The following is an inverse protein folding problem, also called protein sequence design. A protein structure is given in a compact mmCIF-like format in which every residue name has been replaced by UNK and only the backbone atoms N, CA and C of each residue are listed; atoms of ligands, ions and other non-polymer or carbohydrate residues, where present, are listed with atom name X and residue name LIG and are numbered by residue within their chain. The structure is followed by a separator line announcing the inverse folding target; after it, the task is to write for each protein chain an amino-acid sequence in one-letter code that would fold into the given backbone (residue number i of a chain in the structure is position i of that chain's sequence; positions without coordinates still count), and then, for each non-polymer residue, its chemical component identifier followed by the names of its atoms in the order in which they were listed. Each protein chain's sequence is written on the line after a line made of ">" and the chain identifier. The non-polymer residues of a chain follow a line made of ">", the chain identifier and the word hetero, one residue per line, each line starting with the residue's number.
data_IF_904997041856
#
_entry.id   IF_904997041856
#
_cell.length_a   1.000
_cell.length_b   1.000
_cell.length_c   1.000
_cell.angle_alpha   90.00
_cell.angle_beta   90.00
_cell.angle_gamma   90.00
#
_symmetry.space_group_name_H-M   'P 1'
#
loop_
_entity.id
_entity.type
_entity.pdbx_description
1 polymer ?
#
# COMPACT_ATOMS: atom_id res chain seq x y z
N UNK A 1 -20.43 18.60 -11.48
CA UNK A 1 -19.45 17.55 -11.08
C UNK A 1 -20.55 16.11 -11.35
N UNK A 2 -21.90 15.98 -10.76
CA UNK A 2 -22.70 14.96 -10.36
C UNK A 2 -22.71 14.39 -11.94
N UNK A 3 -22.77 15.02 -13.74
CA UNK A 3 -23.29 14.36 -14.74
C UNK A 3 -22.25 14.00 -15.32
N UNK A 4 -21.43 13.83 -14.96
CA UNK A 4 -19.96 13.16 -15.93
C UNK A 4 -19.29 11.52 -14.40
N UNK A 5 -19.90 11.83 -13.09
CA UNK A 5 -19.63 10.79 -12.17
C UNK A 5 -20.77 9.91 -12.26
N UNK A 6 -22.51 10.27 -12.86
CA UNK A 6 -23.10 9.14 -13.21
C UNK A 6 -23.13 8.52 -14.88
N UNK A 7 -21.90 8.57 -15.20
CA UNK A 7 -21.74 8.03 -16.54
C UNK A 7 -20.48 7.42 -16.98
N UNK A 8 -19.47 7.91 -15.64
CA UNK A 8 -18.18 7.17 -15.88
C UNK A 8 -18.16 5.51 -14.55
N UNK A 9 -17.22 4.45 -14.66
CA UNK A 9 -17.14 3.65 -14.43
C UNK A 9 -16.87 3.72 -12.91
N UNK A 10 -16.40 4.58 -12.48
CA UNK A 10 -15.66 5.45 -11.24
C UNK A 10 -15.28 6.52 -11.24
N UNK A 11 -14.47 6.86 -9.86
CA UNK A 11 -14.00 7.89 -9.86
C UNK A 11 -12.90 8.22 -8.89
N UNK A 12 -11.77 9.05 -9.76
CA UNK A 12 -10.31 9.12 -8.75
C UNK A 12 -10.51 10.65 -8.22
N UNK A 13 -11.06 10.71 -6.57
CA UNK A 13 -10.98 11.81 -6.08
C UNK A 13 -9.81 12.46 -5.38
N UNK A 14 -9.14 13.49 -5.41
CA UNK A 14 -8.08 14.25 -5.51
C UNK A 14 -8.46 15.17 -4.22
N UNK A 15 -8.00 15.24 -2.95
CA UNK A 15 -8.26 16.53 -1.82
C UNK A 15 -7.77 16.86 -1.69
N UNK A 16 -7.55 18.68 -1.53
CA UNK A 16 -6.40 19.63 -1.44
C UNK A 16 -6.04 19.35 0.08
N UNK A 17 -6.83 18.67 1.12
CA UNK A 17 -6.16 18.74 2.31
C UNK A 17 -5.07 17.86 2.56
N UNK A 18 -5.30 16.57 1.74
CA UNK A 18 -4.35 15.54 1.62
C UNK A 18 -2.94 16.20 0.93
N UNK A 19 -3.18 16.93 0.12
CA UNK A 19 -1.80 17.26 -0.82
C UNK A 19 -1.08 18.83 0.35
N UNK A 20 -1.89 19.07 1.02
CA UNK A 20 -0.91 20.11 1.93
C UNK A 20 -0.59 19.70 3.29
N UNK A 21 -0.93 18.62 3.64
CA UNK A 21 -0.58 17.29 4.56
C UNK A 21 0.29 16.23 3.95
N UNK A 22 1.23 16.60 2.54
CA UNK A 22 2.08 16.05 2.04
C UNK A 22 1.79 14.52 1.62
N UNK A 23 0.52 14.21 1.39
CA UNK A 23 0.18 12.95 1.15
C UNK A 23 0.07 13.60 -0.54
N UNK A 24 0.88 12.63 -1.37
CA UNK A 24 1.13 12.58 -2.90
C UNK A 24 1.19 11.60 -3.69
N UNK A 25 0.31 10.81 -4.33
CA UNK A 25 -0.41 11.07 -4.82
C UNK A 25 -2.00 11.58 -3.23
N UNK A 26 -2.91 12.95 -3.46
CA UNK A 26 -3.80 12.75 -2.82
C UNK A 26 -5.22 12.54 -2.68
N UNK A 27 -5.12 11.00 -2.89
CA UNK A 27 -6.19 10.47 -3.42
C UNK A 27 -7.21 10.30 -1.90
N UNK A 28 -8.05 10.33 -2.00
CA UNK A 28 -9.32 9.75 -1.08
C UNK A 28 -9.57 8.36 -1.10
N UNK A 29 -9.11 7.90 -0.53
CA UNK A 29 -9.59 6.26 -0.41
C UNK A 29 -10.77 5.90 -0.21
N UNK A 30 -12.14 6.92 0.64
CA UNK A 30 -13.24 6.71 0.94
C UNK A 30 -13.41 6.61 -0.64
N UNK A 31 -13.72 8.04 -1.27
CA UNK A 31 -14.40 8.42 -2.16
C UNK A 31 -14.33 8.24 -3.25
N UNK A 32 -13.19 8.02 -3.88
CA UNK A 32 -13.11 7.13 -4.33
C UNK A 32 -12.87 5.19 -5.44
N UNK A 33 -13.46 5.26 -6.21
CA UNK A 33 -13.78 3.99 -6.52
C UNK A 33 -14.10 3.81 -8.25
N UNK A 34 -13.85 2.33 -8.09
CA UNK A 34 -14.03 1.92 -9.89
C UNK A 34 -14.86 0.65 -9.54
N UNK A 35 -16.06 0.85 -10.51
CA UNK A 35 -17.32 -0.14 -10.83
C UNK A 35 -17.20 -1.55 -11.01
N UNK A 36 -15.88 -1.70 -11.85
CA UNK A 36 -15.31 -2.61 -13.14
C UNK A 36 -14.50 -3.34 -10.97
N UNK A 37 -13.51 -2.66 -10.63
CA UNK A 37 -13.44 -3.57 -9.53
C UNK A 37 -12.44 -4.10 -9.86
N UNK A 38 -12.02 -5.23 -9.38
CA UNK A 38 -11.19 -6.59 -8.92
C UNK A 38 -11.12 -7.57 -10.70
N UNK A 39 -11.73 -7.07 -11.13
CA UNK A 39 -12.40 -7.45 -12.44
C UNK A 39 -10.90 -7.39 -13.30
N UNK A 40 -10.44 -5.74 -13.11
CA UNK A 40 -9.45 -5.28 -13.83
C UNK A 40 -7.77 -5.03 -13.43
N UNK A 41 -8.14 -6.24 -12.56
CA UNK A 41 -6.75 -6.40 -11.79
C UNK A 41 -6.26 -7.92 -12.14
N UNK A 42 -4.91 -8.16 -12.07
CA UNK A 42 -4.12 -9.10 -12.07
C UNK A 42 -4.56 -10.05 -10.92
N UNK A 43 -4.21 -11.24 -11.36
CA UNK A 43 -4.61 -12.08 -10.04
C UNK A 43 -3.55 -11.64 -8.42
N UNK A 44 -2.23 -11.56 -8.53
CA UNK A 44 -1.18 -10.88 -8.27
C UNK A 44 -1.87 -9.80 -7.19
N UNK A 45 -2.23 -8.41 -7.81
CA UNK A 45 -2.76 -7.71 -7.36
C UNK A 45 -4.07 -7.78 -6.22
N UNK A 46 -4.81 -8.40 -6.86
CA UNK A 46 -5.96 -8.57 -6.27
C UNK A 46 -6.04 -9.83 -4.72
N UNK A 47 -4.77 -10.51 -4.99
CA UNK A 47 -4.49 -10.80 -3.28
C UNK A 47 -3.69 -9.60 -2.85
N UNK A 48 -3.12 -8.81 -3.42
CA UNK A 48 -2.62 -7.90 -2.24
C UNK A 48 -3.38 -6.54 -1.84
N UNK A 49 -4.14 -6.06 -2.91
CA UNK A 49 -5.29 -4.84 -2.83
C UNK A 49 -6.37 -5.26 -1.91
N UNK A 50 -6.87 -6.29 -1.83
CA UNK A 50 -7.62 -6.30 -0.98
C UNK A 50 -7.74 -5.92 0.58
N UNK A 51 -6.89 -6.61 1.26
CA UNK A 51 -6.32 -6.45 2.58
C UNK A 51 -5.91 -4.84 3.21
N UNK A 52 -5.13 -4.74 2.03
CA UNK A 52 -5.09 -2.74 2.41
C UNK A 52 -6.56 -2.12 2.22
N UNK A 53 -7.32 -2.11 1.54
CA UNK A 53 -8.15 -0.93 1.25
C UNK A 53 -8.97 -0.95 2.27
N UNK A 54 -9.25 -2.45 3.30
CA UNK A 54 -10.04 -2.14 4.07
C UNK A 54 -9.37 -2.00 5.39
N UNK A 55 -8.45 -2.22 5.40
CA UNK A 55 -7.06 -1.35 6.55
C UNK A 55 -6.96 0.17 6.37
N UNK A 56 -6.75 0.39 5.18
CA UNK A 56 -6.96 2.22 4.88
C UNK A 56 -8.35 2.88 5.38
N UNK A 57 -9.35 1.94 5.04
CA UNK A 57 -10.58 2.77 4.94
C UNK A 57 -10.86 2.81 6.59
N UNK A 58 -10.82 1.81 7.77
CA UNK A 58 -10.81 1.87 9.32
C UNK A 58 -9.89 2.79 9.52
N UNK A 59 -8.75 3.11 9.02
CA UNK A 59 -7.83 4.00 9.68
C UNK A 59 -8.32 5.15 9.43
N UNK A 60 -8.86 5.20 8.56
CA UNK A 60 -9.23 7.19 7.93
C UNK A 60 -10.45 7.38 9.10
N UNK A 61 -11.24 6.22 9.41
CA UNK A 61 -12.17 6.93 10.32
C UNK A 61 -11.99 6.83 11.52
N UNK A 62 -10.52 5.79 12.06
CA UNK A 62 -10.23 6.00 13.43
C UNK A 62 -9.44 7.06 13.66
N UNK A 63 -9.13 7.68 12.06
CA UNK A 63 -7.86 8.78 12.47
C UNK A 63 -8.51 10.17 12.87
N UNK A 64 -9.70 10.22 12.37
CA UNK A 64 -10.79 11.35 12.44
C UNK A 64 -11.39 11.36 14.32
N UNK A 65 -11.67 9.82 15.02
CA UNK A 65 -11.83 9.87 16.37
C UNK A 65 -10.60 10.05 17.25
N UNK A 66 -9.77 9.65 16.69
CA UNK A 66 -8.37 9.92 17.55
C UNK A 66 -7.83 11.44 17.58
N UNK A 67 -8.64 12.21 16.81
CA UNK A 67 -8.12 13.82 16.99
C UNK A 67 -9.18 14.28 18.19
N UNK A 68 -10.35 13.32 18.84
CA UNK A 68 -11.22 13.91 19.98
C UNK A 68 -11.09 13.12 21.18
N UNK A 69 -10.23 11.80 20.82
CA UNK A 69 -10.06 10.46 22.60
C UNK A 69 -9.15 11.04 23.08
N UNK A 70 -9.16 10.84 24.16
CA UNK A 70 -7.84 10.87 25.49
C UNK A 70 -6.79 9.54 25.13
N UNK A 71 -7.83 8.15 25.25
CA UNK A 71 -7.75 7.14 25.90
C UNK A 71 -7.87 6.30 24.23
N UNK A 72 -6.87 5.53 23.99
CA UNK A 72 -7.17 4.95 22.79
C UNK A 72 -6.79 3.59 23.02
N UNK A 73 -7.49 2.01 23.18
CA UNK A 73 -7.44 1.07 23.70
C UNK A 73 -5.79 0.72 22.65
N UNK A 74 -5.48 -0.80 23.05
CA UNK A 74 -4.05 -0.89 22.15
C UNK A 74 -4.41 -1.57 21.10
N UNK A 75 -5.81 -2.06 20.94
CA UNK A 75 -6.32 -2.35 19.46
C UNK A 75 -5.85 -1.30 18.08
N UNK A 76 -6.93 -0.29 18.76
CA UNK A 76 -6.98 0.75 18.21
C UNK A 76 -5.51 1.84 17.22
N UNK A 77 -4.30 1.90 18.72
CA UNK A 77 -3.15 2.24 18.53
C UNK A 77 -2.75 1.76 17.33
N UNK A 78 -2.54 0.03 17.52
CA UNK A 78 -1.72 -0.64 16.38
C UNK A 78 -2.61 -0.21 15.14
N UNK A 79 -4.16 -0.63 14.79
CA UNK A 79 -4.35 0.19 13.62
C UNK A 79 -3.96 1.73 13.06
N UNK A 80 -4.19 2.46 14.42
CA UNK A 80 -3.68 4.03 13.68
C UNK A 80 -2.11 3.61 12.98
N UNK A 81 -1.00 2.98 13.94
CA UNK A 81 0.02 2.49 13.43
C UNK A 81 0.43 1.66 12.54
N UNK A 82 -0.49 1.20 11.91
CA UNK A 82 -0.45 0.32 10.67
C UNK A 82 -0.81 1.24 9.59
N UNK A 83 -1.85 1.55 9.69
CA UNK A 83 -2.78 2.89 8.65
C UNK A 83 -1.60 3.95 8.48
N UNK A 84 -0.85 4.40 9.37
CA UNK A 84 -0.07 5.80 9.45
C UNK A 84 1.14 5.16 8.26
N UNK A 85 1.71 4.08 8.33
CA UNK A 85 2.73 3.49 7.73
C UNK A 85 2.02 2.90 5.92
N UNK A 86 0.91 2.17 6.09
CA UNK A 86 0.36 2.72 4.77
C UNK A 86 0.33 3.48 4.20
N UNK A 87 0.10 4.56 4.63
CA UNK A 87 -0.41 5.95 3.82
C UNK A 87 0.83 6.69 3.66
N UNK A 88 2.00 6.39 4.24
CA UNK A 88 3.31 6.71 3.84
C UNK A 88 3.84 5.77 2.74
N UNK A 89 3.30 4.95 2.52
CA UNK A 89 4.18 3.32 1.93
C UNK A 89 3.23 3.92 0.16
N UNK A 90 2.00 4.37 0.32
CA UNK A 90 1.03 4.74 -0.91
C UNK A 90 1.97 6.30 -1.81
N UNK A 91 2.60 7.28 -0.60
CA UNK A 91 2.89 8.44 -1.21
C UNK A 91 4.02 7.74 -2.34
N UNK A 92 3.91 8.45 -3.53
CA UNK A 92 4.92 8.15 -4.86
C UNK A 92 5.28 9.83 -5.39
N UNK A 93 6.41 9.68 -5.23
CA UNK A 93 6.74 10.64 -6.34
C UNK A 93 6.65 11.14 -7.79
N UNK A 94 6.11 12.47 -8.47
CA UNK A 94 5.91 12.21 -9.75
C UNK A 94 7.19 12.05 -10.54
N UNK A 95 6.72 11.37 -11.74
CA UNK A 95 7.60 10.66 -12.93
C UNK A 95 8.55 9.58 -12.21
N UNK A 96 7.84 8.37 -11.70
CA UNK A 96 8.23 7.16 -10.79
C UNK A 96 7.54 6.37 -10.74
N UNK A 97 6.90 6.17 -11.63
CA UNK A 97 5.95 5.10 -12.05
C UNK A 97 6.69 3.30 -11.62
N UNK A 98 6.44 3.10 -10.64
CA UNK A 98 6.52 1.08 -10.12
C UNK A 98 5.55 0.22 -10.98
N UNK A 99 6.22 -0.75 -11.87
CA UNK A 99 5.80 -1.77 -12.59
C UNK A 99 5.16 -2.71 -11.52
N UNK A 100 4.32 -3.04 -12.17
CA UNK A 100 3.20 -4.00 -11.67
C UNK A 100 3.47 -4.99 -10.75
N UNK A 101 4.19 -6.20 -10.83
CA UNK A 101 4.85 -6.70 -9.84
C UNK A 101 5.92 -5.86 -8.98
N UNK A 102 6.35 -5.09 -8.90
CA UNK A 102 7.21 -3.89 -7.76
C UNK A 102 5.96 -4.29 -6.85
N UNK A 103 4.84 -3.21 -7.49
CA UNK A 103 3.93 -3.12 -6.66
C UNK A 103 3.38 -3.59 -6.05
N UNK A 104 3.30 -4.88 -6.39
CA UNK A 104 2.38 -6.07 -5.51
C UNK A 104 3.55 -6.43 -4.22
N UNK A 105 5.01 -6.66 -4.50
CA UNK A 105 5.44 -6.53 -3.47
C UNK A 105 5.58 -5.93 -2.21
N UNK A 106 5.82 -4.32 -2.79
CA UNK A 106 6.12 -3.42 -1.99
C UNK A 106 4.86 -3.00 -0.59
N UNK A 107 3.59 -3.39 -1.92
CA UNK A 107 1.95 -3.32 -0.98
C UNK A 107 2.07 -5.14 -0.06
N UNK A 108 2.70 -6.10 -0.94
CA UNK A 108 2.69 -7.45 -0.10
C UNK A 108 3.32 -7.33 1.57
N UNK A 109 4.72 -6.50 1.19
CA UNK A 109 5.29 -6.43 2.65
C UNK A 109 4.36 -4.95 3.22
N UNK A 110 3.67 -4.15 3.28
CA UNK A 110 2.75 -3.23 3.74
C UNK A 110 1.70 -4.32 4.52
N UNK A 111 0.67 -5.23 3.90
CA UNK A 111 0.06 -5.80 3.94
C UNK A 111 0.03 -6.71 4.72
N UNK A 112 1.59 -7.57 5.05
CA UNK A 112 1.42 -8.46 6.08
C UNK A 112 2.51 -7.71 7.56
N UNK A 113 2.81 -6.44 7.74
CA UNK A 113 2.88 -5.75 8.67
C UNK A 113 4.93 -5.27 8.53
N UNK A 114 5.25 -5.94 7.81
CA UNK A 114 6.94 -5.33 8.28
C UNK A 114 7.95 -4.23 8.47
N UNK A 115 6.47 -2.85 8.10
CA UNK A 115 6.76 -2.01 8.23
C UNK A 115 6.26 -1.55 9.93
N UNK A 116 5.32 -2.43 10.44
CA UNK A 116 4.79 -1.95 11.43
C UNK A 116 6.08 -1.32 12.42
N UNK A 117 7.57 -2.42 12.78
CA UNK A 117 8.22 -1.83 13.64
C UNK A 117 9.50 -0.64 13.57
N UNK A 118 9.23 -0.58 12.23
CA UNK A 118 10.08 0.73 11.48
C UNK A 118 9.16 2.15 11.76
N UNK A 119 9.78 3.48 11.95
CA UNK A 119 9.68 4.59 11.94
C UNK A 119 8.84 5.10 10.86
N UNK A 120 7.65 6.12 11.07
CA UNK A 120 6.78 6.58 9.60
C UNK A 120 8.14 6.89 8.49
N UNK A 121 9.57 8.12 9.23
CA UNK A 121 10.48 8.36 8.15
C UNK A 121 11.28 7.59 7.57
N UNK A 122 11.41 6.30 8.06
CA UNK A 122 11.63 4.95 7.23
C UNK A 122 11.33 4.52 6.50
N UNK A 123 9.62 4.77 6.35
CA UNK A 123 8.47 3.73 5.46
C UNK A 123 9.40 4.16 4.12
N UNK A 124 9.72 5.10 3.82
CA UNK A 124 10.50 5.41 2.00
C UNK A 124 11.19 4.93 1.68
N UNK A 125 12.53 4.96 2.88
CA UNK A 125 14.07 3.92 2.82
C UNK A 125 13.70 2.54 2.78
N UNK A 126 12.84 2.61 3.37
CA UNK A 126 12.69 1.04 3.42
C UNK A 126 11.63 0.38 1.67
N UNK A 127 11.00 1.00 1.12
CA UNK A 127 10.39 0.69 -0.02
C UNK A 127 11.77 1.01 -1.22
N UNK A 128 11.95 2.08 -0.95
CA UNK A 128 13.66 2.07 -2.05
C UNK A 128 14.40 1.67 -1.64
N UNK A 129 14.73 0.59 -0.69
CA UNK A 129 15.87 -0.33 -0.67
C UNK A 129 15.21 -1.63 -1.27
N UNK A 130 13.91 -2.28 -0.33
CA UNK A 130 13.79 -3.23 -0.83
C UNK A 130 13.27 -3.30 -2.79
N UNK A 131 12.69 -2.20 -3.46
CA UNK A 131 12.66 -2.17 -4.52
C UNK A 131 14.01 -2.17 -4.96
N UNK A 132 15.32 -1.84 -4.57
CA UNK A 132 16.47 -1.85 -5.20
C UNK A 132 17.17 -3.70 -5.13
N UNK A 133 16.72 -4.42 -3.81
CA UNK A 133 16.96 -5.50 -3.70
C UNK A 133 16.44 -6.70 -4.84
N UNK A 134 15.22 -6.31 -4.77
CA UNK A 134 14.42 -6.63 -5.88
C UNK A 134 14.62 -6.76 -6.79
N UNK A 135 15.55 -5.88 -7.66
CA UNK A 135 15.96 -5.21 -8.74
C UNK A 135 17.01 -5.77 -9.22
N UNK A 136 17.95 -5.48 -8.11
CA UNK A 136 19.23 -6.24 -7.98
C UNK A 136 19.71 -7.47 -8.10
N UNK A 137 18.98 -8.64 -7.07
CA UNK A 137 19.17 -9.99 -6.65
C UNK A 137 18.05 -10.90 -6.66
N UNK A 138 16.88 -10.48 -6.70
CA UNK A 138 16.02 -11.14 -6.65
C UNK A 138 14.66 -10.86 -8.06
N UNK A 139 15.18 -10.81 -8.90
CA UNK A 139 14.79 -10.32 -10.29
C UNK A 139 13.78 -11.32 -10.92
N UNK A 140 14.40 -12.78 -10.64
CA UNK A 140 13.63 -13.85 -10.56
C UNK A 140 11.82 -13.75 -10.08
N UNK A 141 12.27 -13.44 -8.65
CA UNK A 141 10.01 -12.74 -8.30
C UNK A 141 9.76 -12.19 -8.93
N UNK A 142 10.53 -10.93 -9.39
CA UNK A 142 9.79 -9.92 -10.39
C UNK A 142 9.23 -10.46 -11.64
N UNK A 143 9.95 -11.25 -12.20
CA UNK A 143 9.98 -11.62 -13.60
C UNK A 143 8.62 -13.51 -13.26
N UNK A 144 8.84 -13.85 -12.10
CA UNK A 144 7.80 -15.02 -11.91
C UNK A 144 6.43 -14.01 -11.95
N UNK A 145 6.28 -12.68 -10.97
CA UNK A 145 5.12 -12.71 -10.98
C UNK A 145 4.23 -11.42 -12.02
N UNK A 146 5.43 -11.36 -12.72
CA UNK A 146 5.22 -10.50 -14.28
C UNK A 146 4.90 -11.37 -15.39
N UNK A 147 5.32 -12.70 -15.61
CA UNK A 147 4.67 -13.63 -16.21
C UNK A 147 3.20 -14.34 -16.13
N UNK A 148 2.98 -14.86 -15.17
CA UNK A 148 2.53 -15.69 -14.25
C UNK A 148 1.31 -14.69 -13.84
N UNK A 149 1.40 -13.40 -14.00
CA UNK A 149 0.27 -12.13 -13.09
C UNK A 149 -0.27 -13.02 -11.79
N UNK A 150 0.00 -13.41 -11.35
CA UNK A 150 -0.02 -14.15 -10.04
C UNK A 150 0.95 -14.55 -9.17
N UNK A 151 1.00 -13.90 -7.61
CA UNK A 151 1.79 -14.36 -6.63
C UNK A 151 1.34 -15.77 -5.77
N UNK A 152 1.70 -17.03 -6.67
CA UNK A 152 1.73 -18.15 -6.17
C UNK A 152 2.66 -18.34 -4.83
N UNK A 153 2.25 -19.41 -4.19
CA UNK A 153 2.93 -19.59 -2.71
C UNK A 153 4.30 -19.58 -2.69
N UNK A 154 4.48 -20.34 -3.65
CA UNK A 154 5.95 -20.65 -3.67
C UNK A 154 6.88 -19.42 -4.39
N UNK A 155 6.32 -18.60 -4.48
CA UNK A 155 6.82 -17.06 -5.02
C UNK A 155 6.75 -16.22 -3.96
N UNK A 156 5.39 -16.00 -3.35
CA UNK A 156 5.59 -15.37 -1.72
C UNK A 156 6.08 -16.09 -0.46
N UNK A 157 6.59 -17.18 -1.32
CA UNK A 157 7.41 -17.54 -0.20
C UNK A 157 8.82 -17.68 0.07
N UNK A 158 9.26 -16.94 -1.22
CA UNK A 158 10.71 -16.69 -1.85
C UNK A 158 10.39 -15.34 -1.08
N UNK A 159 9.80 -13.98 -1.45
CA UNK A 159 9.47 -12.78 -1.39
C UNK A 159 9.31 -12.39 0.44
N UNK A 160 8.62 -13.87 0.91
CA UNK A 160 8.95 -13.82 2.62
C UNK A 160 10.04 -13.62 2.52
N UNK A 161 11.32 -14.65 2.60
CA UNK A 161 12.49 -14.75 2.62
C UNK A 161 13.25 -13.77 2.62
N UNK A 162 13.19 -13.09 1.59
CA UNK A 162 13.62 -11.67 0.89
C UNK A 162 13.21 -10.33 1.80
N UNK A 163 11.93 -10.21 1.87
CA UNK A 163 11.18 -9.05 2.97
C UNK A 163 12.21 -9.25 4.26
N UNK A 164 11.83 -10.62 4.69
CA UNK A 164 12.00 -11.01 6.43
C UNK A 164 13.89 -10.68 6.57
N UNK A 165 14.36 -11.09 5.22
CA UNK A 165 15.95 -10.88 5.54
C UNK A 165 16.07 -9.59 5.76
N UNK A 166 15.70 -8.41 4.81
CA UNK A 166 15.62 -7.48 4.62
C UNK A 166 15.36 -6.39 5.80
N UNK A 167 14.37 -6.64 6.44
CA UNK A 167 13.59 -6.36 7.62
C UNK A 167 14.70 -6.06 9.13
N UNK A 168 15.44 -7.19 9.10
CA UNK A 168 16.42 -7.87 10.02
C UNK A 168 17.50 -7.22 9.99
N UNK A 169 18.09 -6.33 8.68
CA UNK A 169 18.57 -5.53 8.72
C UNK A 169 18.65 -4.11 9.08
N UNK A 170 17.44 -3.82 9.09
CA UNK A 170 16.56 -2.22 9.15
C UNK A 170 16.52 -2.03 10.48
N UNK A 171 16.49 -3.54 11.41
CA UNK A 171 15.97 -3.15 12.93
C UNK A 171 17.17 -3.66 13.57
#
# INVERSE_FOLDING_TARGET
>A
PTNVISITDGQIYLESDLFFQGIRPALNVGLSVSRVGSSAQTKAMKKVAGRIKGELAQYREMAAFAQFGSDLDASTQRMLNRGSRLTELLKQPQFSPLKMEEQVCVIWAGANGYLDPLPIDKVRGFEDGLLSLLRGKNVDILNSIRESRDLSDDTAGKLKSVVEGYAKTLA
#
